data_IF_093576767978
#
_entry.id   IF_093576767978
#
_cell.length_a   1.000
_cell.length_b   1.000
_cell.length_c   1.000
_cell.angle_alpha   90.00
_cell.angle_beta   90.00
_cell.angle_gamma   90.00
#
_symmetry.space_group_name_H-M   'P 1'
#
loop_
_entity.id
_entity.type
_entity.pdbx_description
1 polymer ?
#
# COMPACT_ATOMS: atom_id res chain seq x y z
N UNK A 1 -8.00 -2.06 26.29
CA UNK A 1 -8.52 -1.04 25.04
C UNK A 1 -10.19 -1.54 24.77
N UNK A 2 -10.60 -1.25 24.31
CA UNK A 2 -12.23 -0.98 24.08
C UNK A 2 -12.53 -1.95 22.67
N UNK A 3 -11.55 -1.82 22.04
CA UNK A 3 -11.48 -2.42 20.31
C UNK A 3 -10.33 -1.90 20.18
N UNK A 4 -9.52 -2.69 18.95
CA UNK A 4 -8.04 -2.81 18.11
C UNK A 4 -7.60 -1.37 17.94
N UNK A 5 -8.26 -0.26 17.55
CA UNK A 5 -8.15 1.01 17.41
C UNK A 5 -7.84 1.79 18.93
N UNK A 6 -8.46 1.92 19.66
CA UNK A 6 -8.37 2.07 20.88
C UNK A 6 -7.09 1.59 21.51
N UNK A 7 -6.72 0.82 21.15
CA UNK A 7 -5.06 0.28 21.62
C UNK A 7 -4.02 0.41 20.93
N UNK A 8 -4.31 0.99 19.70
CA UNK A 8 -3.32 1.45 18.73
C UNK A 8 -3.30 3.24 19.41
N UNK A 9 -4.65 3.74 19.51
CA UNK A 9 -4.89 5.02 20.00
C UNK A 9 -4.01 5.42 21.69
N UNK A 10 -4.08 4.49 22.76
CA UNK A 10 -3.76 4.72 23.95
C UNK A 10 -2.55 3.80 24.23
N UNK A 11 -1.88 2.98 23.28
CA UNK A 11 -0.87 2.05 23.97
C UNK A 11 0.45 2.24 23.28
N UNK A 12 0.17 1.89 22.00
CA UNK A 12 0.92 0.59 20.81
C UNK A 12 1.44 1.81 19.53
N UNK A 13 0.44 2.84 19.28
CA UNK A 13 0.84 3.85 18.43
C UNK A 13 1.84 4.84 18.50
N UNK A 14 2.43 5.07 17.00
CA UNK A 14 3.54 6.15 17.32
C UNK A 14 3.49 7.03 18.45
N UNK A 15 4.27 7.46 19.73
CA UNK A 15 4.30 8.27 20.59
C UNK A 15 3.49 7.80 21.20
N UNK A 16 2.68 6.76 21.82
CA UNK A 16 2.45 6.17 22.81
C UNK A 16 3.57 5.48 23.88
N UNK A 17 2.90 5.15 25.29
CA UNK A 17 3.83 4.81 26.10
C UNK A 17 4.31 3.39 25.80
N UNK A 18 3.58 2.39 25.07
CA UNK A 18 4.38 1.15 24.69
C UNK A 18 4.82 1.25 23.53
N UNK A 19 5.24 2.61 22.72
CA UNK A 19 5.51 2.20 21.10
C UNK A 19 6.85 2.13 21.08
N UNK A 20 7.13 0.81 20.83
CA UNK A 20 9.05 1.12 20.46
C UNK A 20 9.16 1.48 19.00
N UNK A 21 10.21 2.19 18.87
CA UNK A 21 10.13 2.17 17.27
C UNK A 21 11.28 0.84 16.66
N UNK A 22 10.42 0.69 15.50
CA UNK A 22 10.97 -0.86 14.50
C UNK A 22 11.94 -0.14 13.67
N UNK A 23 13.32 -0.20 13.99
CA UNK A 23 14.01 0.11 12.53
C UNK A 23 13.24 -0.78 11.63
N UNK A 24 12.85 -0.42 10.20
CA UNK A 24 13.07 -0.89 9.20
C UNK A 24 14.18 -1.29 8.47
N UNK A 25 13.94 -2.36 7.06
CA UNK A 25 15.35 -1.99 6.79
C UNK A 25 15.16 -1.00 5.60
N UNK A 26 16.52 0.04 5.32
CA UNK A 26 16.13 0.98 4.10
C UNK A 26 15.73 0.90 3.51
N UNK A 27 14.81 1.67 2.61
CA UNK A 27 14.53 1.88 1.55
C UNK A 27 14.87 0.85 0.04
N UNK A 28 16.28 1.62 -0.06
CA UNK A 28 17.19 0.94 -1.16
C UNK A 28 17.56 -0.32 -1.30
N UNK A 29 17.33 -0.46 -0.11
CA UNK A 29 18.29 -1.88 0.23
C UNK A 29 17.10 -3.22 0.32
N UNK A 30 15.61 -2.23 0.54
CA UNK A 30 14.46 -3.03 0.46
C UNK A 30 14.18 -3.30 -0.75
N UNK A 31 14.53 -2.88 -2.13
CA UNK A 31 14.22 -2.48 -3.40
C UNK A 31 15.32 -3.61 -3.92
N UNK A 32 16.76 -3.33 -3.22
CA UNK A 32 17.89 -3.91 -4.00
C UNK A 32 17.19 -5.55 -3.91
N UNK A 33 17.51 -5.88 -2.21
CA UNK A 33 17.07 -7.30 -1.74
C UNK A 33 15.28 -7.74 -2.46
N UNK A 34 14.78 -7.02 -2.67
CA UNK A 34 13.64 -7.83 -3.77
C UNK A 34 13.41 -7.83 -5.11
N UNK A 35 14.62 -7.05 -6.01
CA UNK A 35 14.92 -7.29 -7.53
C UNK A 35 16.09 -8.31 -7.41
N UNK A 36 16.98 -9.04 -6.42
CA UNK A 36 18.36 -9.71 -6.16
C UNK A 36 17.56 -11.24 -6.18
N UNK A 37 15.90 -10.96 -5.90
CA UNK A 37 14.85 -12.13 -5.72
C UNK A 37 14.70 -12.60 -6.81
N UNK A 38 14.77 -11.52 -8.04
CA UNK A 38 13.71 -11.69 -9.65
C UNK A 38 12.35 -10.93 -8.82
N UNK A 39 11.88 -10.47 -7.67
CA UNK A 39 10.49 -9.89 -7.40
C UNK A 39 10.86 -8.29 -7.77
N UNK A 40 9.35 -7.93 -7.90
CA UNK A 40 8.86 -6.48 -8.17
C UNK A 40 8.28 -5.92 -7.39
N UNK A 41 9.07 -4.46 -6.59
CA UNK A 41 9.02 -3.82 -5.44
C UNK A 41 7.57 -3.06 -5.70
N UNK A 42 6.71 -2.99 -4.69
CA UNK A 42 5.63 -2.58 -5.04
C UNK A 42 4.98 -1.43 -3.21
N UNK A 43 4.64 -0.14 -3.69
CA UNK A 43 4.27 0.60 -2.66
C UNK A 43 3.12 -0.23 -2.15
N UNK A 44 2.65 -0.58 -0.95
CA UNK A 44 1.51 -1.17 -0.78
C UNK A 44 0.82 0.46 0.28
N UNK A 45 -0.67 0.37 0.12
CA UNK A 45 -1.51 1.48 0.69
C UNK A 45 -0.80 2.95 1.16
N UNK A 46 -0.66 3.57 0.07
CA UNK A 46 0.08 4.69 0.44
C UNK A 46 -0.35 5.74 0.87
N UNK A 47 -1.88 5.82 1.26
CA UNK A 47 -2.58 6.55 2.39
C UNK A 47 -2.12 6.19 3.59
N UNK A 48 -1.37 5.26 3.75
CA UNK A 48 -0.73 4.96 5.30
C UNK A 48 0.42 6.09 5.58
N UNK A 49 1.26 6.35 4.82
CA UNK A 49 2.22 6.90 4.87
C UNK A 49 1.82 8.64 5.32
N UNK A 50 0.32 9.02 5.87
CA UNK A 50 0.19 9.87 6.49
C UNK A 50 0.60 11.76 5.17
N UNK A 51 1.03 11.22 4.24
CA UNK A 51 1.50 12.60 3.43
C UNK A 51 -0.11 12.86 2.65
N UNK A 52 0.28 14.22 2.61
CA UNK A 52 -1.17 15.40 2.36
C UNK A 52 -0.76 15.23 1.05
N UNK A 53 -1.98 14.96 0.15
CA UNK A 53 -2.42 15.20 -1.32
C UNK A 53 -1.20 15.97 -1.91
N UNK A 54 -1.19 17.22 -1.65
CA UNK A 54 -0.52 18.54 -2.38
C UNK A 54 1.33 18.04 -2.20
N UNK A 55 1.12 17.18 -1.69
CA UNK A 55 2.47 16.37 -1.18
C UNK A 55 2.99 15.13 -2.25
N UNK A 56 1.82 14.54 -1.89
CA UNK A 56 1.98 13.01 -2.15
C UNK A 56 2.60 12.59 -3.59
N UNK A 57 2.43 13.81 -4.54
CA UNK A 57 2.96 13.51 -5.99
C UNK A 57 4.29 13.50 -6.22
N UNK A 58 4.94 14.32 -5.49
CA UNK A 58 6.53 14.37 -5.32
C UNK A 58 7.31 13.13 -4.63
N UNK A 59 6.72 12.64 -3.55
CA UNK A 59 6.91 11.88 -3.11
C UNK A 59 6.77 10.53 -3.52
N UNK A 60 5.29 9.78 -4.58
CA UNK A 60 5.40 9.12 -5.00
C UNK A 60 6.57 9.13 -6.30
N UNK A 61 6.63 10.03 -7.15
CA UNK A 61 8.13 10.64 -8.22
C UNK A 61 9.14 10.26 -7.69
N UNK A 62 9.50 10.40 -6.33
CA UNK A 62 10.64 9.93 -5.71
C UNK A 62 11.05 8.37 -5.30
N UNK A 63 9.71 7.72 -5.09
CA UNK A 63 10.10 6.35 -5.00
C UNK A 63 10.13 5.74 -6.11
N UNK A 64 9.35 6.51 -7.40
CA UNK A 64 9.67 5.33 -8.23
C UNK A 64 11.06 5.86 -9.00
N UNK A 65 12.01 6.74 -9.07
CA UNK A 65 12.65 6.96 -9.40
C UNK A 65 14.05 6.53 -8.59
N UNK A 66 14.11 5.92 -7.42
CA UNK A 66 14.36 4.88 -6.65
C UNK A 66 13.99 3.49 -6.52
N UNK A 67 13.46 3.34 -7.80
CA UNK A 67 13.44 1.95 -7.87
C UNK A 67 11.96 1.07 -7.64
N UNK A 68 10.75 1.69 -7.17
CA UNK A 68 9.45 1.19 -6.93
C UNK A 68 8.65 1.05 -8.20
N UNK A 69 8.41 -0.15 -8.22
CA UNK A 69 8.08 0.03 -9.68
C UNK A 69 6.06 -0.26 -9.79
N UNK A 70 5.71 -0.93 -8.50
CA UNK A 70 3.90 -0.64 -8.56
C UNK A 70 3.51 0.13 -7.59
N UNK A 71 2.50 0.51 -7.87
CA UNK A 71 1.64 1.17 -6.61
C UNK A 71 -0.03 0.91 -6.36
N UNK A 72 0.10 0.22 -4.94
CA UNK A 72 -1.72 0.04 -4.33
C UNK A 72 -2.34 0.85 -4.12
N UNK A 73 -2.89 1.24 -5.82
CA UNK A 73 -3.80 2.34 -5.70
C UNK A 73 -5.51 2.37 -5.21
N UNK A 74 -5.73 0.39 -5.78
CA UNK A 74 -6.93 -0.34 -4.73
C UNK A 74 -6.94 -0.63 -3.21
N UNK A 75 -7.52 -0.05 -2.25
CA UNK A 75 -7.07 -0.42 -0.71
C UNK A 75 -8.52 -0.31 -0.05
N UNK A 76 -8.86 -1.73 0.83
CA UNK A 76 -9.99 -0.84 1.45
C UNK A 76 -10.22 0.19 2.06
N UNK A 77 -8.88 0.77 2.66
CA UNK A 77 -8.69 1.50 3.90
C UNK A 77 -9.08 2.57 2.96
N UNK A 78 -8.44 2.73 1.65
CA UNK A 78 -8.58 4.40 0.65
C UNK A 78 -10.53 4.45 0.44
N UNK A 79 -10.65 6.02 0.30
CA UNK A 79 -12.18 6.27 -0.45
C UNK A 79 -12.02 5.79 -1.44
N UNK A 80 -13.26 5.77 -2.15
CA UNK A 80 -13.39 5.09 -3.47
C UNK A 80 -12.38 6.53 -4.31
N UNK A 81 -12.78 7.48 -4.01
CA UNK A 81 -12.33 9.27 -4.83
C UNK A 81 -10.35 8.73 -4.72
N UNK A 82 -10.67 8.44 -3.27
CA UNK A 82 -8.63 8.41 -3.48
C UNK A 82 -8.19 7.10 -4.20
N UNK A 83 -8.89 6.11 -4.19
CA UNK A 83 -8.34 4.84 -4.89
C UNK A 83 -8.07 5.49 -6.56
N UNK A 84 -9.32 5.99 -7.10
CA UNK A 84 -9.38 6.62 -8.74
C UNK A 84 -8.40 7.57 -8.99
N UNK A 85 -8.19 8.70 -7.58
CA UNK A 85 -7.05 9.62 -7.53
C UNK A 85 -5.57 8.87 -7.74
N UNK A 86 -5.44 7.87 -6.82
CA UNK A 86 -3.85 7.46 -6.71
C UNK A 86 -4.01 6.26 -8.13
N UNK A 87 -5.03 5.85 -8.59
CA UNK A 87 -4.64 5.13 -9.71
C UNK A 87 -4.08 5.86 -11.19
N UNK A 88 -4.41 7.38 -11.00
CA UNK A 88 -4.66 8.52 -12.34
C UNK A 88 -3.06 9.14 -11.49
N UNK A 89 -2.84 9.20 -10.64
CA UNK A 89 -1.40 9.36 -10.15
C UNK A 89 -0.41 8.80 -10.24
N UNK A 90 -0.78 7.43 -10.16
CA UNK A 90 0.30 6.56 -10.48
C UNK A 90 0.44 6.05 -11.90
N UNK A 91 -0.01 6.00 -12.71
CA UNK A 91 -0.07 5.63 -13.74
C UNK A 91 0.59 6.90 -14.61
N UNK A 92 0.39 8.17 -13.88
CA UNK A 92 1.04 9.65 -14.72
C UNK A 92 2.43 9.83 -14.16
N UNK A 93 2.95 9.16 -13.48
CA UNK A 93 3.93 8.71 -12.94
C UNK A 93 5.07 7.40 -13.39
N UNK A 94 4.40 6.63 -14.10
CA UNK A 94 4.76 5.73 -14.59
C UNK A 94 5.03 3.93 -13.83
N UNK A 95 4.05 4.28 -12.75
CA UNK A 95 3.91 2.98 -11.87
C UNK A 95 2.68 1.82 -12.73
N UNK A 96 2.72 0.90 -12.61
CA UNK A 96 1.85 0.08 -12.85
C UNK A 96 0.94 -0.30 -11.39
N UNK A 97 -0.51 -0.73 -11.86
CA UNK A 97 -0.79 -0.53 -10.66
C UNK A 97 -1.56 -1.55 -10.33
N UNK A 98 -1.47 -1.33 -8.88
CA UNK A 98 -1.94 -2.92 -7.79
C UNK A 98 -3.65 -2.52 -6.97
N UNK A 99 -3.53 -4.07 -6.51
CA UNK A 99 -5.52 -3.73 -5.75
C UNK A 99 -5.21 -5.11 -4.83
N UNK A 100 -5.14 -4.23 -3.11
CA UNK A 100 -4.84 -5.27 -2.31
C UNK A 100 -6.15 -5.43 -1.44
N UNK A 101 -6.71 -6.49 -0.61
CA UNK A 101 -7.45 -6.97 0.50
C UNK A 101 -6.73 -5.86 1.80
N UNK A 102 -5.29 -6.66 2.08
CA UNK A 102 -4.98 -5.93 3.25
C UNK A 102 -5.74 -6.92 4.35
N UNK A 103 -6.26 -8.36 4.41
CA UNK A 103 -7.20 -9.43 4.87
C UNK A 103 -6.18 -10.08 6.14
N UNK A 104 -6.52 -10.02 7.27
CA UNK A 104 -5.87 -10.16 8.53
C UNK A 104 -6.55 -11.08 9.23
N UNK A 105 -7.41 -12.13 8.12
CA UNK A 105 -8.55 -12.99 9.03
C UNK A 105 -9.94 -12.57 9.48
N UNK A 106 -11.20 -13.01 9.24
CA UNK A 106 -12.41 -12.86 9.26
C UNK A 106 -12.74 -12.23 10.69
N UNK A 107 -11.95 -12.46 11.58
CA UNK A 107 -12.54 -11.63 12.90
C UNK A 107 -11.76 -10.59 13.32
N UNK A 108 -10.66 -10.05 12.10
CA UNK A 108 -9.80 -9.15 12.77
C UNK A 108 -9.95 -7.68 11.93
N UNK A 109 -10.45 -7.43 11.03
CA UNK A 109 -11.08 -6.25 9.91
C UNK A 109 -12.42 -6.93 9.87
N UNK A 110 -13.69 -6.29 10.15
CA UNK A 110 -14.90 -6.48 9.02
C UNK A 110 -14.78 -6.16 7.90
N UNK A 111 -14.21 -5.25 7.74
CA UNK A 111 -14.44 -4.51 6.66
C UNK A 111 -13.33 -4.61 5.75
N UNK A 112 -12.56 -5.52 5.65
CA UNK A 112 -11.87 -6.39 5.03
C UNK A 112 -12.65 -7.78 4.54
N UNK A 113 -12.19 -8.02 3.18
CA UNK A 113 -12.49 -9.40 2.42
C UNK A 113 -11.49 -9.71 1.79
N UNK A 114 -10.95 -10.93 1.61
CA UNK A 114 -9.89 -12.03 1.21
C UNK A 114 -10.56 -11.46 -0.44
N UNK A 115 -9.85 -10.75 -1.58
CA UNK A 115 -10.12 -10.67 -3.10
C UNK A 115 -11.01 -10.23 -3.11
N UNK A 116 -11.30 -8.75 -2.23
CA UNK A 116 -11.71 -7.10 -2.44
C UNK A 116 -10.98 -6.41 -1.99
N UNK A 117 -11.14 -5.02 -2.69
CA UNK A 117 -10.51 -4.03 -2.41
C UNK A 117 -10.99 -2.52 -1.94
N UNK A 118 -11.35 -2.13 -2.38
CA UNK A 118 -12.37 -0.32 -2.12
C UNK A 118 -13.49 -0.63 -2.27
N UNK A 119 -14.50 -0.47 -1.29
CA UNK A 119 -15.40 -0.71 -1.68
C UNK A 119 -16.44 -1.80 -1.97
N UNK A 120 -15.51 -2.97 -1.16
CA UNK A 120 -15.86 -3.76 -1.74
C UNK A 120 -15.83 -4.71 -3.03
N UNK A 121 -15.30 -4.02 -3.96
CA UNK A 121 -14.89 -4.20 -5.35
C UNK A 121 -14.21 -5.83 -5.33
N UNK A 122 -14.55 -6.52 -5.89
CA UNK A 122 -13.41 -8.14 -6.58
C UNK A 122 -12.78 -6.95 -7.07
N UNK A 123 -11.48 -7.84 -6.22
CA UNK A 123 -10.04 -7.48 -6.90
C UNK A 123 -9.72 -8.25 -8.52
N UNK A 124 -9.84 -7.51 -9.83
CA UNK A 124 -10.13 -8.04 -10.93
C UNK A 124 -8.79 -8.83 -11.31
N UNK A 125 -8.65 -10.02 -12.37
CA UNK A 125 -7.40 -10.38 -12.87
C UNK A 125 -6.48 -10.02 -13.38
N UNK A 126 -6.99 -8.48 -13.94
CA UNK A 126 -6.19 -7.51 -14.75
C UNK A 126 -5.17 -6.83 -14.27
N UNK A 127 -5.16 -6.98 -12.32
CA UNK A 127 -4.29 -6.12 -12.04
C UNK A 127 -2.97 -7.09 -11.64
N UNK A 128 -3.29 -8.92 -12.24
CA UNK A 128 -2.13 -9.75 -12.66
C UNK A 128 -2.23 -9.57 -13.93
N UNK A 129 -2.91 -9.89 -14.64
CA UNK A 129 -2.53 -10.01 -16.05
C UNK A 129 -1.98 -8.80 -17.24
N UNK A 130 -2.72 -7.99 -16.83
CA UNK A 130 -1.85 -6.78 -17.45
C UNK A 130 -1.37 -6.34 -16.66
N UNK A 131 -1.11 -6.01 -15.77
CA UNK A 131 -0.43 -4.76 -14.83
C UNK A 131 1.14 -5.47 -14.27
N UNK A 132 0.94 -6.67 -13.80
CA UNK A 132 2.23 -7.13 -12.75
C UNK A 132 2.63 -8.05 -13.62
N UNK A 133 2.18 -9.08 -14.32
CA UNK A 133 2.71 -10.27 -15.30
C UNK A 133 3.95 -9.43 -16.05
N UNK A 134 3.26 -8.60 -17.12
CA UNK A 134 4.70 -7.96 -17.30
C UNK A 134 6.12 -7.52 -16.97
N UNK A 135 5.87 -7.31 -15.76
CA UNK A 135 7.16 -6.91 -14.68
C UNK A 135 8.17 -8.53 -14.58
N UNK A 136 7.05 -9.42 -14.84
CA UNK A 136 8.18 -11.06 -13.97
C UNK A 136 9.10 -11.39 -14.94
N UNK A 137 9.76 -10.75 -15.42
CA UNK A 137 10.88 -11.35 -16.89
C UNK A 137 12.00 -12.55 -15.93
#
# INVERSE_FOLDING_TARGET
AKNVQDAFDRYIGKGRPFYIGRKGLDLDRAIEVIKETKGVPVLAHPMSLYVSWGKLGPVLHDLHERGIEGLEAWHPGARMSECQRLDELGRKLGFFITAGSDFHGPGVRKDRKLGHSCRMKKIDEKYWTEELKPHLE
#
